data_IF_554656772728
#
_entry.id   IF_554656772728
#
_cell.length_a   1.000
_cell.length_b   1.000
_cell.length_c   1.000
_cell.angle_alpha   90.00
_cell.angle_beta   90.00
_cell.angle_gamma   90.00
#
_symmetry.space_group_name_H-M   'P 1'
#
loop_
_entity.id
_entity.type
_entity.pdbx_description
1 polymer ?
#
# COMPACT_ATOMS: atom_id res chain seq x y z
N UNK A 1 -14.41 7.50 -22.57
CA UNK A 1 -14.67 7.91 -21.26
C UNK A 1 -13.29 7.90 -20.54
N UNK A 2 -12.85 8.74 -19.61
CA UNK A 2 -11.05 8.81 -18.98
C UNK A 2 -10.97 7.31 -18.14
N UNK A 3 -10.24 7.06 -17.32
CA UNK A 3 -9.68 5.69 -16.73
C UNK A 3 -10.13 5.97 -15.75
N UNK A 4 -10.91 5.69 -14.97
CA UNK A 4 -11.24 6.00 -13.14
C UNK A 4 -11.07 4.84 -11.88
N UNK A 5 -10.17 6.44 -11.34
CA UNK A 5 -9.09 5.66 -10.46
C UNK A 5 -9.51 5.82 -9.20
N UNK A 6 -10.22 4.45 -8.23
CA UNK A 6 -11.37 5.21 -7.01
C UNK A 6 -10.25 4.77 -5.39
N UNK A 7 -10.33 5.51 -4.92
CA UNK A 7 -9.28 5.50 -3.95
C UNK A 7 -10.38 5.18 -2.77
N UNK A 8 -10.09 3.95 -2.11
CA UNK A 8 -10.90 3.63 -1.13
C UNK A 8 -11.52 4.37 0.23
N UNK A 9 -12.13 4.76 0.17
CA UNK A 9 -12.35 5.66 1.83
C UNK A 9 -13.50 4.65 2.79
N UNK A 10 -13.00 4.67 4.01
CA UNK A 10 -13.22 3.69 5.11
C UNK A 10 -13.53 4.55 6.03
N UNK A 11 -12.97 5.82 5.54
CA UNK A 11 -12.57 6.86 7.50
C UNK A 11 -11.86 7.05 7.78
N UNK A 12 -10.46 5.67 7.67
CA UNK A 12 -9.31 5.84 7.59
C UNK A 12 -8.37 6.23 6.86
N UNK A 13 -6.94 7.31 6.95
CA UNK A 13 -5.73 7.07 6.06
C UNK A 13 -6.00 8.57 5.56
N UNK A 14 -4.49 9.22 4.49
CA UNK A 14 -4.50 10.72 3.96
C UNK A 14 -5.18 10.81 2.48
N UNK A 15 -6.16 10.38 2.47
CA UNK A 15 -6.93 10.16 1.53
C UNK A 15 -6.10 10.98 0.20
N UNK A 16 -6.50 12.68 1.23
CA UNK A 16 -6.27 13.97 -0.21
C UNK A 16 -5.09 13.95 -0.67
N UNK A 17 -4.06 13.60 0.02
CA UNK A 17 -2.94 13.62 -0.14
C UNK A 17 -2.28 12.74 -1.47
N UNK A 18 -3.21 11.30 -1.04
CA UNK A 18 -3.19 10.09 -2.45
C UNK A 18 -3.88 10.60 -3.71
N UNK A 19 -5.00 11.46 -3.35
CA UNK A 19 -5.84 11.92 -4.65
C UNK A 19 -5.03 13.06 -5.16
N UNK A 20 -4.48 14.32 -5.05
CA UNK A 20 -3.88 14.74 -4.65
C UNK A 20 -2.69 14.36 -5.96
N UNK A 21 -1.92 13.84 -5.68
CA UNK A 21 -0.96 13.17 -6.18
C UNK A 21 -0.91 12.21 -7.74
N UNK A 22 -2.16 11.65 -7.37
CA UNK A 22 -2.47 10.46 -8.18
C UNK A 22 -3.04 11.38 -9.71
N UNK A 23 -4.06 12.50 -9.06
CA UNK A 23 -4.65 13.87 -10.00
C UNK A 23 -3.08 14.49 -10.86
N UNK A 24 -2.06 14.37 -9.86
CA UNK A 24 -0.71 15.58 -10.33
C UNK A 24 -0.07 14.38 -11.80
N UNK A 25 -0.20 12.95 -11.35
CA UNK A 25 0.49 12.04 -11.84
C UNK A 25 -0.09 11.90 -13.57
N UNK A 26 -1.60 12.06 -13.61
CA UNK A 26 -2.94 11.63 -14.48
C UNK A 26 -3.68 12.41 -14.34
N UNK A 27 -3.02 13.47 -15.10
CA UNK A 27 -4.53 14.52 -15.04
C UNK A 27 -5.74 14.01 -16.39
N UNK A 28 -5.56 13.19 -16.71
CA UNK A 28 -6.65 12.93 -17.68
C UNK A 28 -7.47 11.73 -17.19
N UNK A 29 -7.22 11.22 -16.16
CA UNK A 29 -7.65 10.36 -15.24
C UNK A 29 -9.01 11.06 -14.01
N UNK A 30 -10.02 10.16 -14.31
CA UNK A 30 -11.04 10.52 -13.05
C UNK A 30 -10.36 9.65 -11.54
N UNK A 31 -9.70 10.77 -10.61
CA UNK A 31 -9.57 9.72 -9.60
C UNK A 31 -10.25 10.28 -8.25
N UNK A 32 -11.17 9.72 -7.43
CA UNK A 32 -12.26 9.36 -7.00
C UNK A 32 -12.27 8.86 -5.26
N UNK A 33 -11.98 9.58 -4.71
CA UNK A 33 -12.38 9.08 -2.98
C UNK A 33 -13.61 8.57 -3.08
N UNK A 34 -14.16 7.41 -2.54
CA UNK A 34 -14.74 6.80 -2.33
C UNK A 34 -15.37 5.41 -1.47
N UNK A 35 -16.83 5.79 -0.58
CA UNK A 35 -17.04 5.06 0.13
C UNK A 35 -18.29 4.00 -0.35
N UNK A 36 -18.83 3.95 -1.82
CA UNK A 36 -19.43 3.13 -2.58
C UNK A 36 -18.64 1.81 -2.94
N UNK A 37 -19.06 0.81 -2.44
CA UNK A 37 -18.72 -0.50 -3.15
C UNK A 37 -18.60 -0.71 -4.65
N UNK A 38 -20.14 0.04 -4.86
CA UNK A 38 -20.38 -0.36 -6.53
C UNK A 38 -19.11 0.65 -7.38
N UNK A 39 -19.09 1.70 -6.77
CA UNK A 39 -17.90 2.61 -7.79
C UNK A 39 -16.28 1.83 -7.42
N UNK A 40 -16.07 1.47 -6.02
CA UNK A 40 -14.78 0.47 -6.07
C UNK A 40 -14.76 -0.35 -7.20
N UNK A 41 -16.10 -1.30 -7.50
CA UNK A 41 -15.92 -2.76 -8.76
C UNK A 41 -15.77 -1.69 -9.92
N UNK A 42 -16.74 -1.10 -10.04
CA UNK A 42 -16.48 -0.37 -11.44
C UNK A 42 -15.19 0.66 -12.45
N UNK A 43 -14.75 0.95 -10.39
CA UNK A 43 -13.44 1.77 -11.22
C UNK A 43 -12.81 0.56 -12.11
N UNK A 44 -11.36 1.49 -12.55
CA UNK A 44 -10.28 0.97 -13.51
C UNK A 44 -9.34 0.26 -13.12
N UNK A 45 -9.28 0.97 -11.51
CA UNK A 45 -7.90 0.83 -10.84
C UNK A 45 -8.48 1.43 -9.74
N UNK A 46 -7.57 0.72 -8.60
CA UNK A 46 -7.90 0.38 -6.75
C UNK A 46 -6.93 1.01 -6.28
N UNK A 47 -7.13 1.95 -5.69
CA UNK A 47 -6.35 2.63 -4.42
C UNK A 47 -6.43 2.32 -2.97
N UNK A 48 -5.82 1.34 -1.99
CA UNK A 48 -6.60 0.85 -0.79
C UNK A 48 -5.43 1.60 0.55
N UNK A 49 -5.26 3.05 0.41
CA UNK A 49 -4.33 3.87 1.63
C UNK A 49 -5.03 2.95 3.05
N UNK A 50 -3.78 3.52 4.00
CA UNK A 50 -4.25 3.37 5.62
C UNK A 50 -3.66 3.95 6.16
N UNK A 51 -4.36 4.65 7.39
CA UNK A 51 -3.05 5.18 8.35
C UNK A 51 -3.96 5.06 9.94
N UNK A 52 -2.98 4.96 10.71
CA UNK A 52 -3.73 4.71 12.34
C UNK A 52 -2.76 3.25 12.73
N UNK A 53 -3.81 2.95 13.64
CA UNK A 53 -3.61 1.47 14.00
C UNK A 53 -4.26 0.24 13.52
N UNK A 54 -3.71 -0.76 12.91
CA UNK A 54 -4.26 -2.06 12.13
C UNK A 54 -5.81 -2.45 12.28
N UNK A 55 -5.96 -2.60 14.15
CA UNK A 55 -7.36 -3.12 14.70
C UNK A 55 -8.44 -1.92 14.10
N UNK A 56 -8.55 -0.81 14.44
CA UNK A 56 -9.14 0.38 14.04
C UNK A 56 -9.36 0.69 12.85
N UNK A 57 -8.17 0.30 12.04
CA UNK A 57 -8.59 0.25 10.17
C UNK A 57 -9.65 -1.05 9.87
N UNK A 58 -9.36 -2.34 10.07
CA UNK A 58 -9.70 -3.53 10.04
C UNK A 58 -12.10 -3.48 10.76
N UNK A 59 -11.73 -2.97 11.98
CA UNK A 59 -13.22 -2.14 12.30
C UNK A 59 -13.34 -1.43 11.31
N UNK A 60 -13.32 -0.23 10.97
CA UNK A 60 -13.77 0.71 9.92
C UNK A 60 -14.12 -0.27 9.16
N UNK A 61 -12.86 -0.32 8.13
CA UNK A 61 -13.29 -1.85 7.06
C UNK A 61 -14.36 -2.37 7.44
N UNK A 62 -15.24 -3.00 8.37
CA UNK A 62 -15.88 -3.46 8.31
C UNK A 62 -16.85 -2.61 8.57
N UNK A 63 -17.03 -1.48 9.45
CA UNK A 63 -18.86 -0.57 9.35
C UNK A 63 -18.97 -0.35 8.34
N UNK A 64 -17.69 -0.09 7.24
CA UNK A 64 -18.17 0.34 5.89
C UNK A 64 -18.77 -0.65 5.02
N UNK A 65 -19.10 -1.97 5.65
CA UNK A 65 -18.78 -3.15 4.67
C UNK A 65 -18.32 -2.78 3.27
N UNK A 66 -16.93 -2.47 3.33
CA UNK A 66 -16.42 -2.71 2.15
C UNK A 66 -15.01 -3.74 1.74
N UNK A 67 -15.10 -4.75 2.86
CA UNK A 67 -13.93 -5.92 2.53
C UNK A 67 -13.94 -6.44 1.48
N UNK A 68 -15.70 -6.66 1.26
CA UNK A 68 -15.57 -7.63 -0.10
C UNK A 68 -15.14 -6.95 -1.14
N UNK A 69 -15.58 -6.03 -1.62
CA UNK A 69 -15.20 -4.72 -2.71
C UNK A 69 -13.84 -4.47 -2.90
N UNK A 70 -12.77 -4.74 -1.95
CA UNK A 70 -11.63 -4.25 -1.54
C UNK A 70 -10.85 -5.22 -2.02
N UNK A 71 -11.56 -6.63 -1.51
CA UNK A 71 -11.10 -8.14 -1.96
C UNK A 71 -11.31 -8.33 -3.60
N UNK A 72 -12.73 -7.97 -4.23
CA UNK A 72 -12.83 -8.03 -5.22
C UNK A 72 -12.22 -7.61 -6.28
N UNK A 73 -11.60 -6.04 -5.84
CA UNK A 73 -10.51 -5.22 -6.45
C UNK A 73 -9.16 -6.12 -6.43
N UNK A 74 -9.02 -6.15 -5.49
CA UNK A 74 -7.63 -6.74 -5.11
C UNK A 74 -6.82 -8.28 -5.70
N UNK A 75 -8.36 -8.37 -6.38
CA UNK A 75 -7.97 -9.93 -7.38
C UNK A 75 -8.02 -9.51 -8.57
N UNK A 76 -8.70 -8.77 -9.22
CA UNK A 76 -8.98 -8.70 -10.46
C UNK A 76 -8.93 -7.17 -11.65
N UNK A 77 -8.05 -6.60 -10.49
CA UNK A 77 -7.66 -5.21 -11.49
C UNK A 77 -6.51 -4.58 -10.99
N UNK A 78 -5.98 -3.70 -11.87
CA UNK A 78 -4.56 -3.06 -10.85
C UNK A 78 -5.33 -2.50 -9.45
N UNK A 79 -4.25 -2.61 -8.70
CA UNK A 79 -4.61 -2.82 -7.10
C UNK A 79 -3.16 -1.97 -5.96
N UNK A 80 -3.12 -1.15 -5.64
CA UNK A 80 -2.28 -0.27 -4.92
C UNK A 80 -2.52 -0.24 -3.40
N UNK A 81 -1.89 -1.15 -2.83
CA UNK A 81 -2.01 -0.43 -1.08
C UNK A 81 -0.86 0.27 -0.58
N UNK A 82 -1.36 0.74 0.32
CA UNK A 82 -0.46 2.27 0.87
C UNK A 82 -0.37 1.54 2.33
N UNK A 83 0.88 1.88 3.28
CA UNK A 83 0.89 1.64 4.29
C UNK A 83 0.12 0.46 4.89
N UNK A 84 -0.92 0.67 6.10
CA UNK A 84 -1.54 0.02 6.50
C UNK A 84 -2.60 -1.03 5.42
N UNK A 85 -2.79 -0.48 4.28
CA UNK A 85 -3.68 -0.84 3.06
C UNK A 85 -2.67 -1.77 2.91
N UNK A 86 -1.29 -2.33 2.48
CA UNK A 86 -0.49 -3.05 2.80
C UNK A 86 -0.51 -4.33 3.69
N UNK A 87 -0.77 -3.93 4.94
CA UNK A 87 -1.02 -4.65 5.67
C UNK A 87 -2.18 -5.42 6.12
N UNK A 88 -2.70 -5.03 6.22
CA UNK A 88 -4.41 -5.43 5.72
C UNK A 88 -4.63 -6.15 4.63
N UNK A 89 -4.24 -6.95 3.35
CA UNK A 89 -4.08 -7.34 2.86
C UNK A 89 -3.64 -8.91 3.65
N UNK A 90 -2.74 -8.98 4.22
CA UNK A 90 -2.33 -10.53 5.51
C UNK A 90 -3.26 -11.17 6.13
N UNK A 91 -3.21 -12.42 6.28
CA UNK A 91 -3.88 -13.02 7.11
C UNK A 91 -4.32 -12.41 8.86
N UNK A 92 -2.77 -12.00 9.43
CA UNK A 92 -2.63 -11.40 10.77
C UNK A 92 -1.69 -10.48 10.90
N UNK A 93 -2.34 -9.25 11.96
CA UNK A 93 -1.28 -8.62 12.20
C UNK A 93 -1.19 -8.79 13.91
N UNK A 94 0.22 -8.56 14.46
CA UNK A 94 0.56 -8.97 15.74
C UNK A 94 -0.27 -7.38 16.41
N UNK A 95 0.19 -6.57 15.68
CA UNK A 95 -0.82 -5.35 16.61
C UNK A 95 -2.54 -5.65 16.79
N UNK A 96 -2.36 -5.11 17.96
CA UNK A 96 -4.01 -5.36 18.73
C UNK A 96 -4.50 -6.98 18.48
N UNK A 97 -3.46 -8.28 17.97
CA UNK A 97 -3.49 -9.57 17.92
C UNK A 97 -5.03 -9.79 16.66
N UNK A 98 -5.07 -8.43 15.65
CA UNK A 98 -5.73 -8.28 14.63
C UNK A 98 -5.77 -9.06 13.63
N UNK A 99 -6.59 -9.66 12.90
CA UNK A 99 -6.75 -10.68 12.02
C UNK A 99 -7.49 -9.47 10.69
N UNK A 100 -6.39 -9.77 9.55
CA UNK A 100 -6.88 -8.70 8.04
C UNK A 100 -7.34 -9.59 7.47
N UNK A 101 -7.36 -9.49 6.04
CA UNK A 101 -8.48 -9.29 4.73
C UNK A 101 -8.04 -11.23 4.11
N UNK A 102 -6.77 -11.67 5.22
CA UNK A 102 -6.31 -13.23 4.71
C UNK A 102 -5.90 -13.29 3.25
N UNK A 103 -5.82 -12.06 2.04
CA UNK A 103 -5.38 -12.06 0.57
C UNK A 103 -4.24 -12.54 -0.05
N UNK A 104 -3.15 -12.27 1.10
CA UNK A 104 -1.83 -12.45 1.01
C UNK A 104 -1.30 -13.92 2.03
N UNK A 105 -0.91 -14.84 2.17
CA UNK A 105 -0.35 -15.73 3.27
C UNK A 105 0.71 -15.19 4.00
N UNK A 106 0.88 -14.99 5.12
CA UNK A 106 2.07 -14.58 5.89
C UNK A 106 1.31 -13.74 7.09
N UNK A 107 2.07 -12.89 7.61
CA UNK A 107 1.63 -11.63 8.83
C UNK A 107 2.56 -10.92 9.05
N UNK A 108 1.64 -9.91 9.86
CA UNK A 108 2.14 -8.02 10.09
C UNK A 108 3.16 -8.51 11.46
N UNK A 109 4.33 -8.08 11.71
CA UNK A 109 5.26 -8.20 12.58
C UNK A 109 5.50 -6.52 13.23
N UNK A 110 5.75 -6.53 14.43
CA UNK A 110 6.41 -5.63 15.20
C UNK A 110 7.87 -5.14 15.30
N UNK A 111 8.42 -4.43 14.99
CA UNK A 111 9.77 -3.99 15.39
C UNK A 111 10.36 -4.63 16.50
N UNK A 112 10.75 -5.30 16.56
CA UNK A 112 11.85 -5.10 18.10
C UNK A 112 12.54 -4.35 18.66
N UNK A 113 12.11 -4.06 19.74
CA UNK A 113 12.42 -2.65 20.46
C UNK A 113 14.49 -3.16 20.71
N UNK A 114 15.47 -2.19 20.35
CA UNK A 114 16.79 -2.62 20.27
C UNK A 114 17.50 -0.99 21.04
N UNK A 115 17.93 -1.35 21.95
CA UNK A 115 18.48 -0.01 22.51
C UNK A 115 19.30 0.94 21.34
N UNK A 116 18.85 2.21 21.49
CA UNK A 116 18.92 3.22 20.04
C UNK A 116 17.90 3.39 19.19
N UNK A 117 17.49 2.10 19.15
CA UNK A 117 16.21 1.90 17.75
C UNK A 117 15.27 2.74 18.15
N UNK A 118 14.81 3.97 17.36
CA UNK A 118 13.26 4.54 17.70
C UNK A 118 11.94 3.74 16.71
N UNK A 119 11.24 3.24 17.60
CA UNK A 119 9.79 3.16 17.21
C UNK A 119 9.05 4.21 17.24
N UNK A 120 8.20 4.42 16.51
CA UNK A 120 8.52 3.53 14.69
C UNK A 120 9.30 4.45 13.81
N UNK A 121 9.60 3.29 12.95
CA UNK A 121 10.61 4.64 11.61
C UNK A 121 9.95 4.90 11.29
N UNK A 122 10.22 6.00 11.48
CA UNK A 122 9.90 7.36 10.60
C UNK A 122 10.82 8.02 9.83
N UNK A 123 10.80 8.80 8.97
CA UNK A 123 11.39 9.22 7.45
C UNK A 123 11.96 8.53 6.35
N UNK A 124 12.72 9.36 5.96
CA UNK A 124 13.54 8.73 4.79
C UNK A 124 14.12 7.70 4.28
N UNK A 125 14.32 6.35 3.78
CA UNK A 125 14.67 5.38 4.35
C UNK A 125 15.17 4.70 2.65
N UNK A 126 16.25 3.79 2.41
CA UNK A 126 16.51 3.36 0.91
C UNK A 126 15.37 2.01 0.68
N UNK A 127 14.30 2.02 -0.31
CA UNK A 127 14.60 0.85 -0.77
C UNK A 127 14.93 -0.07 -2.16
N UNK A 128 15.24 -1.10 -1.59
CA UNK A 128 16.05 -2.21 -2.72
C UNK A 128 15.06 -3.16 -3.36
N UNK A 129 15.03 -2.72 -4.75
CA UNK A 129 14.24 -3.87 -5.52
C UNK A 129 14.69 -5.09 -5.74
N UNK A 130 13.75 -5.65 -5.35
CA UNK A 130 14.02 -7.93 -5.25
C UNK A 130 13.74 -8.54 -6.94
N UNK A 131 12.67 -7.88 -7.28
CA UNK A 131 12.08 -8.33 -8.36
C UNK A 131 12.11 -7.35 -9.40
N UNK A 132 12.16 -7.27 -10.82
CA UNK A 132 11.41 -6.51 -11.98
C UNK A 132 10.44 -5.83 -11.89
N UNK A 133 9.70 -5.51 -11.70
CA UNK A 133 8.35 -4.41 -11.99
C UNK A 133 8.38 -3.56 -12.87
N UNK A 134 7.00 -3.33 -13.34
CA UNK A 134 6.85 -2.27 -13.93
C UNK A 134 6.21 -0.93 -13.37
N UNK A 135 6.08 -1.05 -12.04
CA UNK A 135 6.04 0.16 -11.25
C UNK A 135 7.52 0.83 -10.52
N UNK A 136 8.66 -0.03 -10.37
CA UNK A 136 9.63 0.42 -10.51
C UNK A 136 10.62 1.28 -12.22
N UNK A 137 9.74 1.60 -13.57
CA UNK A 137 9.98 1.88 -14.12
C UNK A 137 10.57 4.20 -13.99
N UNK A 138 11.80 4.02 -14.10
CA UNK A 138 12.31 5.27 -14.29
C UNK A 138 12.56 5.46 -12.18
N UNK A 139 12.70 4.47 -11.77
CA UNK A 139 13.02 4.50 -10.24
C UNK A 139 14.03 3.74 -9.82
N UNK A 140 15.69 4.57 -9.52
CA UNK A 140 16.66 3.85 -9.28
C UNK A 140 16.01 2.94 -7.92
N UNK A 141 17.21 1.76 -8.42
CA UNK A 141 17.41 1.24 -6.96
C UNK A 141 18.03 2.07 -6.07
N UNK A 142 18.01 1.79 -4.68
CA UNK A 142 18.24 2.50 -3.55
C UNK A 142 17.82 3.76 -3.36
N UNK A 143 16.57 3.98 -4.37
CA UNK A 143 15.56 5.14 -4.49
C UNK A 143 14.84 5.24 -2.50
N UNK A 144 15.22 6.37 -1.73
CA UNK A 144 14.41 6.70 -1.00
C UNK A 144 13.00 7.27 -1.17
N UNK A 145 12.35 6.87 -0.09
CA UNK A 145 11.06 6.96 -0.21
C UNK A 145 10.83 7.42 2.00
N UNK A 146 9.30 7.65 1.84
CA UNK A 146 8.72 8.10 2.95
C UNK A 146 8.20 7.17 3.79
N UNK A 147 9.18 7.04 5.37
CA UNK A 147 7.95 5.80 6.48
C UNK A 147 7.44 6.28 7.31
N UNK A 148 6.35 6.10 7.49
CA UNK A 148 6.25 5.93 9.13
C UNK A 148 5.11 4.80 9.78
N UNK A 149 5.89 3.88 10.32
CA UNK A 149 4.95 2.35 10.89
C UNK A 149 6.46 1.79 12.07
N UNK A 150 5.14 1.15 12.60
CA UNK A 150 5.79 0.44 13.83
C UNK A 150 5.63 -0.89 13.56
N UNK A 151 4.99 -1.64 12.49
CA UNK A 151 4.84 -2.78 12.22
C UNK A 151 4.92 -2.64 10.51
N UNK A 152 5.78 -4.03 9.77
CA UNK A 152 5.92 -4.87 8.79
C UNK A 152 5.45 -6.05 8.56
N UNK A 153 4.99 -6.08 7.23
CA UNK A 153 4.55 -7.59 6.46
C UNK A 153 5.97 -8.48 6.59
N UNK A 154 5.44 -9.37 7.05
CA UNK A 154 6.44 -10.74 6.64
C UNK A 154 5.95 -11.96 5.53
N UNK A 155 5.70 -11.90 4.52
CA UNK A 155 5.42 -12.62 3.82
C UNK A 155 5.97 -14.16 3.78
N UNK A 156 4.68 -15.10 3.84
CA UNK A 156 4.82 -16.43 3.96
C UNK A 156 6.04 -17.00 2.61
N UNK A 157 5.84 -16.86 1.23
CA UNK A 157 6.45 -16.35 -0.10
C UNK A 157 7.26 -15.29 0.06
N UNK A 158 8.43 -15.60 -0.35
CA UNK A 158 9.48 -14.53 -0.28
C UNK A 158 9.67 -14.37 -1.50
N UNK A 159 8.79 -14.96 -2.75
CA UNK A 159 8.73 -14.38 -4.17
C UNK A 159 7.95 -13.07 -4.00
N UNK A 160 6.81 -12.64 -2.84
CA UNK A 160 6.31 -11.90 -2.92
C UNK A 160 6.71 -10.42 -2.56
N UNK A 161 8.03 -10.24 -2.44
CA UNK A 161 8.78 -9.38 -1.88
C UNK A 161 9.15 -8.23 -3.32
N UNK A 162 8.37 -7.68 -3.39
CA UNK A 162 9.00 -6.71 -4.51
C UNK A 162 9.73 -5.62 -4.27
N UNK A 163 10.27 -5.05 -3.08
CA UNK A 163 11.58 -4.56 -2.42
C UNK A 163 11.59 -4.68 -0.88
N UNK A 164 12.96 -4.19 -0.52
CA UNK A 164 13.51 -4.51 0.91
C UNK A 164 13.79 -3.66 1.61
N UNK A 165 13.85 -2.96 2.75
CA UNK A 165 14.44 -1.89 3.00
C UNK A 165 14.81 -2.23 4.62
N UNK A 166 15.75 -1.55 4.94
CA UNK A 166 17.02 -1.85 6.32
C UNK A 166 16.43 -1.02 7.86
N UNK A 167 16.34 -1.42 8.72
CA UNK A 167 15.57 -0.92 10.19
C UNK A 167 15.29 -1.74 11.13
N UNK A 168 16.53 -2.14 11.91
CA UNK A 168 17.91 -2.02 11.86
C UNK A 168 18.53 -3.17 10.94
N UNK A 169 16.99 -4.59 10.69
CA UNK A 169 17.23 -5.50 10.04
C UNK A 169 16.30 -5.34 8.84
N UNK A 170 16.77 -6.39 8.13
CA UNK A 170 15.73 -6.29 6.60
C UNK A 170 14.49 -6.38 6.84
N UNK A 171 13.56 -6.06 6.02
CA UNK A 171 12.05 -5.97 6.26
C UNK A 171 11.69 -5.76 4.59
N UNK A 172 10.43 -6.65 4.46
CA UNK A 172 9.71 -6.64 3.45
C UNK A 172 9.26 -5.03 3.09
N UNK A 173 9.36 -4.26 1.98
CA UNK A 173 8.89 -2.61 2.10
C UNK A 173 8.36 -2.43 0.84
N UNK A 174 7.83 -3.43 -0.19
CA UNK A 174 7.20 -3.48 -1.11
C UNK A 174 6.51 -4.86 -1.56
N UNK A 175 5.73 -5.22 -1.96
CA UNK A 175 5.24 -6.82 -2.35
C UNK A 175 4.40 -6.11 -3.66
N UNK A 176 4.45 -7.45 -4.38
CA UNK A 176 3.82 -7.45 -6.28
C UNK A 176 3.20 -8.87 -5.91
N UNK A 177 2.14 -8.87 -6.74
CA UNK A 177 1.51 -10.25 -6.81
C UNK A 177 0.74 -9.99 -8.66
N UNK A 178 1.09 -10.35 -9.16
CA UNK A 178 -0.26 -10.30 -10.32
C UNK A 178 -0.72 -8.93 -10.71
N UNK A 179 -1.92 -8.89 -10.36
CA UNK A 179 -2.18 -7.30 -10.69
C UNK A 179 -2.43 -6.83 -9.23
N UNK A 180 -1.51 -7.23 -8.51
CA UNK A 180 -1.58 -5.97 -7.14
C UNK A 180 -0.07 -5.60 -6.87
N UNK A 181 0.24 -4.96 -6.09
CA UNK A 181 1.31 -3.78 -5.84
C UNK A 181 1.04 -3.44 -4.48
N UNK A 182 2.00 -3.97 -3.52
CA UNK A 182 1.53 -2.79 -2.06
C UNK A 182 3.18 -2.07 -1.25
N UNK A 183 2.69 -1.17 -0.96
CA UNK A 183 4.35 -0.61 -0.47
C UNK A 183 3.87 -0.20 1.37
N UNK A 184 4.69 -0.06 1.77
CA UNK A 184 4.78 0.09 3.64
C UNK A 184 5.23 1.67 3.11
N UNK A 185 5.83 2.25 2.62
CA UNK A 185 6.29 3.60 2.20
C UNK A 185 5.08 4.20 1.85
N UNK A 186 5.15 5.51 1.82
CA UNK A 186 4.32 6.97 1.50
C UNK A 186 4.60 7.51 0.34
N UNK A 187 4.10 7.03 -0.96
CA UNK A 187 4.73 7.43 -2.32
C UNK A 187 3.80 8.86 -2.64
N UNK A 188 3.07 9.18 -1.81
CA UNK A 188 2.51 10.30 -1.92
C UNK A 188 3.25 11.39 -1.22
N UNK A 189 4.15 11.16 -0.13
CA UNK A 189 4.92 11.85 0.13
C UNK A 189 6.33 11.55 -0.01
N UNK A 190 6.72 11.11 -1.11
CA UNK A 190 8.28 10.55 -1.33
C UNK A 190 8.85 11.56 -2.81
N UNK A 191 8.46 12.50 -2.76
CA UNK A 191 8.69 13.30 -3.98
C UNK A 191 8.90 12.71 -5.12
N UNK A 192 9.84 12.93 -5.42
CA UNK A 192 9.69 12.60 -7.28
C UNK A 192 10.06 10.87 -7.56
N UNK A 193 10.62 10.08 -7.02
CA UNK A 193 10.27 8.57 -6.68
C UNK A 193 9.24 7.99 -6.55
N UNK A 194 8.17 8.53 -5.49
CA UNK A 194 6.96 8.43 -5.06
C UNK A 194 5.85 8.67 -6.10
N UNK A 195 5.97 10.46 -6.94
CA UNK A 195 5.40 10.46 -8.02
C UNK A 195 5.42 9.52 -9.17
N UNK A 196 6.64 8.94 -9.19
CA UNK A 196 6.85 8.20 -10.90
C UNK A 196 6.59 7.01 -10.53
N UNK A 197 6.53 6.66 -9.29
CA UNK A 197 5.51 5.23 -9.06
C UNK A 197 3.94 5.47 -9.03
N UNK A 198 3.84 6.27 -8.54
CA UNK A 198 2.30 6.87 -8.74
C UNK A 198 1.96 6.82 -10.35
N UNK A 199 2.71 7.10 -11.12
CA UNK A 199 2.14 7.73 -12.73
C UNK A 199 2.88 6.23 -13.10
N UNK A 200 3.34 4.94 -12.75
CA UNK A 200 3.55 4.26 -13.25
C UNK A 200 2.12 3.40 -12.95
N UNK A 201 1.90 3.37 -11.68
CA UNK A 201 0.48 3.00 -11.02
C UNK A 201 -0.71 3.06 -12.08
N UNK A 202 -0.49 4.51 -12.48
CA UNK A 202 -1.86 4.63 -13.12
C UNK A 202 -1.87 4.71 -14.63
N UNK A 203 -0.69 3.78 -15.22
CA UNK A 203 -0.66 3.66 -16.68
C UNK A 203 -0.66 1.82 -16.54
N UNK A 204 -0.30 1.38 -15.54
CA UNK A 204 0.41 0.07 -15.36
C UNK A 204 -1.29 -1.16 -15.64
N UNK A 205 -0.43 -2.09 -16.97
CA UNK A 205 -1.85 -2.92 -17.18
C UNK A 205 -1.33 -4.23 -16.65
N UNK A 206 -1.07 -5.28 -16.18
CA UNK A 206 -0.66 -6.11 -15.52
C UNK A 206 -1.15 -7.85 -16.17
#
# INVERSE_FOLDING_TARGET
>A
MGQRISIVDYGMGNLRSVQKALQHVAPDAEVAITSDPRAIRDADRVVFPGQGAMPDCMRSLAEHGLGDAVAEAARGKPFLGLCIGQQMLFEHSEEGDTPGLSLLQGRVRGFTPKPGLKIPHMGWNEVWQRAPHPLWNGIADGSRFYFVHSYYCEPAEGALAAASTRYPDEFTSAIARENLFATQFHPEKSAAAGLALLRNFATWDP
#
